data_IF_131323013275
#
_entry.id   IF_131323013275
#
_cell.length_a   1.000
_cell.length_b   1.000
_cell.length_c   1.000
_cell.angle_alpha   90.00
_cell.angle_beta   90.00
_cell.angle_gamma   90.00
#
_symmetry.space_group_name_H-M   'P 1'
#
loop_
_entity.id
_entity.type
_entity.pdbx_description
1 polymer ?
#
# COMPACT_ATOMS: atom_id res chain seq x y z
N UNK A 1 -2.33 15.65 -28.13
CA UNK A 1 -1.67 15.82 -26.45
C UNK A 1 -2.28 15.10 -25.56
N UNK A 2 -3.46 15.15 -25.68
CA UNK A 2 -4.00 13.90 -24.12
C UNK A 2 -3.93 12.77 -24.65
N UNK A 3 -4.25 12.11 -25.42
CA UNK A 3 -3.79 10.44 -25.60
C UNK A 3 -2.69 10.37 -25.30
N UNK A 4 -1.31 11.33 -25.33
CA UNK A 4 -0.01 10.90 -25.00
C UNK A 4 -0.10 10.67 -23.70
N UNK A 5 -0.65 11.55 -22.78
CA UNK A 5 -0.94 11.58 -21.46
C UNK A 5 -1.14 10.66 -20.89
N UNK A 6 -2.41 10.02 -21.38
CA UNK A 6 -3.09 8.90 -20.64
C UNK A 6 -1.74 7.63 -20.73
N UNK A 7 -1.47 7.38 -21.72
CA UNK A 7 -0.74 6.44 -22.31
C UNK A 7 0.54 6.39 -21.30
N UNK A 8 0.96 7.59 -21.52
CA UNK A 8 2.45 7.70 -20.46
C UNK A 8 1.98 7.65 -18.84
N UNK A 9 0.82 8.22 -18.40
CA UNK A 9 0.03 7.57 -17.29
C UNK A 9 -0.32 6.60 -17.16
N UNK A 10 -0.61 5.34 -17.61
CA UNK A 10 -0.90 4.15 -17.48
C UNK A 10 0.52 3.30 -17.39
N UNK A 11 1.39 3.63 -18.19
CA UNK A 11 2.73 3.38 -18.09
C UNK A 11 3.41 3.51 -16.88
N UNK A 12 3.64 4.70 -16.88
CA UNK A 12 4.18 4.72 -15.07
C UNK A 12 3.54 4.49 -14.10
N UNK A 13 1.90 3.89 -14.30
CA UNK A 13 1.41 3.46 -13.03
C UNK A 13 1.30 1.70 -13.25
N UNK A 14 1.66 1.39 -14.13
CA UNK A 14 2.05 0.07 -14.56
C UNK A 14 3.20 -0.28 -14.21
N UNK A 15 4.55 0.77 -14.35
CA UNK A 15 5.87 0.64 -13.37
C UNK A 15 5.97 0.57 -12.57
N UNK A 16 5.17 1.46 -11.57
CA UNK A 16 5.55 1.98 -10.24
C UNK A 16 4.53 0.77 -9.46
N UNK A 17 3.33 0.12 -10.24
CA UNK A 17 2.97 -0.88 -9.79
C UNK A 17 3.31 -1.94 -9.48
N UNK A 18 4.01 -2.38 -10.51
CA UNK A 18 5.43 -3.58 -10.80
C UNK A 18 6.32 -3.24 -9.80
N UNK A 19 6.64 -1.99 -9.46
CA UNK A 19 8.09 -2.02 -8.48
C UNK A 19 7.47 -2.47 -7.03
N UNK A 20 6.58 -1.50 -7.11
CA UNK A 20 5.41 -1.71 -5.63
C UNK A 20 5.28 -3.40 -5.11
N UNK A 21 5.12 -4.41 -5.98
CA UNK A 21 4.71 -5.58 -6.04
C UNK A 21 5.85 -6.12 -5.79
N UNK A 22 6.64 -5.69 -6.33
CA UNK A 22 8.08 -6.77 -6.29
C UNK A 22 8.74 -6.22 -5.15
N UNK A 23 8.61 -5.24 -4.05
CA UNK A 23 9.05 -4.93 -3.13
C UNK A 23 8.09 -5.42 -1.59
N UNK A 24 7.13 -5.50 -2.09
CA UNK A 24 6.25 -6.54 -0.80
C UNK A 24 5.91 -5.28 0.08
N UNK A 25 5.83 -6.13 1.31
CA UNK A 25 4.96 -5.32 2.66
C UNK A 25 5.93 -3.56 2.43
N UNK A 26 7.25 -3.43 1.65
CA UNK A 26 8.05 -2.05 2.17
C UNK A 26 7.07 -1.06 1.25
N UNK A 27 6.53 -1.71 0.41
CA UNK A 27 6.40 -0.74 -1.17
C UNK A 27 5.23 0.45 -0.54
N UNK A 28 4.29 -0.13 0.46
CA UNK A 28 3.29 0.42 1.17
C UNK A 28 3.67 2.26 1.88
N UNK A 29 4.55 1.72 2.18
CA UNK A 29 5.17 3.01 2.99
C UNK A 29 5.56 4.23 1.76
N UNK A 30 6.28 3.95 0.74
CA UNK A 30 6.47 4.42 -0.12
C UNK A 30 5.57 5.16 -0.99
N UNK A 31 4.16 4.26 -1.24
CA UNK A 31 3.31 4.89 -2.25
C UNK A 31 2.75 6.15 -2.07
N UNK A 32 2.22 6.25 -0.29
CA UNK A 32 1.85 7.86 0.21
C UNK A 32 2.47 8.80 -0.47
N UNK A 33 3.95 9.28 0.13
CA UNK A 33 4.63 10.45 -0.27
C UNK A 33 4.74 10.37 -1.99
N UNK A 34 5.02 9.18 -2.58
CA UNK A 34 5.12 9.19 -4.23
C UNK A 34 3.88 9.70 -4.63
N UNK A 35 3.23 9.47 -3.97
CA UNK A 35 1.42 10.62 -4.56
C UNK A 35 1.25 12.03 -4.36
N UNK A 36 1.71 12.34 -2.73
CA UNK A 36 1.84 13.50 -2.49
C UNK A 36 2.55 14.32 -2.88
N UNK A 37 4.07 14.21 -3.69
CA UNK A 37 5.17 14.61 -4.07
C UNK A 37 5.46 14.67 -5.34
N UNK A 38 5.30 13.47 -6.04
CA UNK A 38 5.35 13.46 -7.46
C UNK A 38 4.44 13.32 -8.11
N UNK A 39 3.00 13.07 -7.90
CA UNK A 39 1.90 13.25 -8.77
C UNK A 39 0.86 14.61 -7.96
N UNK A 40 0.95 15.50 -6.95
CA UNK A 40 0.38 16.29 -6.59
C UNK A 40 -1.03 16.46 -5.73
N UNK A 41 -1.08 14.86 -5.27
CA UNK A 41 -2.65 14.76 -4.94
C UNK A 41 -2.46 15.27 -3.92
N UNK A 42 -3.74 15.31 -3.14
CA UNK A 42 -3.91 15.91 -2.07
C UNK A 42 -4.03 14.96 -1.09
N UNK A 43 -3.46 15.40 0.02
CA UNK A 43 -3.59 14.06 1.31
C UNK A 43 -4.38 13.01 1.21
N UNK A 44 -5.69 13.63 1.79
CA UNK A 44 -6.95 12.46 1.26
C UNK A 44 -6.78 11.70 0.11
N UNK A 45 -6.90 12.36 -1.17
CA UNK A 45 -6.89 11.56 -2.71
C UNK A 45 -5.58 10.48 -2.50
N UNK A 46 -3.93 11.01 -1.90
CA UNK A 46 -2.60 9.91 -1.63
C UNK A 46 -3.13 8.94 -1.16
N UNK A 47 -3.46 9.13 -0.09
CA UNK A 47 -3.98 8.04 1.40
C UNK A 47 -5.07 6.77 0.88
N UNK A 48 -6.16 7.71 -0.22
CA UNK A 48 -7.48 6.50 -0.31
C UNK A 48 -6.47 6.04 -2.29
N UNK A 49 -5.88 6.44 -2.68
CA UNK A 49 -5.36 6.08 -3.91
C UNK A 49 -4.36 5.14 -3.14
N UNK A 50 -3.64 5.35 -2.49
CA UNK A 50 -2.57 4.21 -2.43
C UNK A 50 -2.60 2.99 -1.49
N UNK A 51 -4.18 2.94 -0.47
CA UNK A 51 -4.46 1.80 0.21
C UNK A 51 -5.22 0.80 -1.43
N UNK A 52 -6.03 1.87 -2.37
CA UNK A 52 -6.32 1.07 -3.02
C UNK A 52 -5.28 0.27 -3.99
N UNK A 53 -3.67 0.77 -4.61
CA UNK A 53 -2.47 0.57 -5.48
C UNK A 53 -2.03 -0.58 -4.48
N UNK A 54 -1.79 -0.52 -3.29
CA UNK A 54 -1.33 -0.84 -2.28
C UNK A 54 -2.29 -2.52 -1.92
N UNK A 55 -3.52 -2.59 -1.74
CA UNK A 55 -4.00 -3.79 -1.94
C UNK A 55 -4.19 -4.76 -3.12
N UNK A 56 -4.36 -4.02 -4.49
CA UNK A 56 -4.41 -4.78 -6.07
C UNK A 56 -2.70 -4.95 -5.94
N UNK A 57 -1.72 -4.50 -5.36
CA UNK A 57 -0.51 -4.90 -5.93
C UNK A 57 -0.31 -6.54 -4.55
N UNK A 58 -0.36 -5.85 -3.51
CA UNK A 58 -0.53 -7.20 -2.74
C UNK A 58 -0.86 -8.17 -3.23
N UNK A 59 -2.53 -8.28 -3.69
CA UNK A 59 -3.16 -9.62 -4.12
C UNK A 59 -2.35 -10.41 -5.68
N UNK A 60 -2.47 -9.12 -6.16
CA UNK A 60 -1.14 -9.61 -7.32
C UNK A 60 -0.39 -10.13 -7.07
N UNK A 61 0.86 -9.70 -6.08
CA UNK A 61 2.17 -10.53 -5.81
C UNK A 61 1.91 -12.00 -4.90
N UNK A 62 0.31 -12.07 -4.28
CA UNK A 62 -0.02 -13.44 -3.39
C UNK A 62 -0.51 -13.91 -4.23
N UNK A 63 -1.42 -14.16 -5.29
CA UNK A 63 -1.56 -15.15 -6.47
C UNK A 63 -0.43 -16.33 -7.16
N UNK A 64 0.97 -15.88 -7.30
CA UNK A 64 1.28 -16.47 -8.07
C UNK A 64 2.19 -17.12 -6.68
N UNK A 65 2.54 -16.53 -5.42
CA UNK A 65 3.01 -17.49 -4.18
C UNK A 65 2.16 -18.50 -3.90
N UNK A 66 0.95 -17.97 -3.59
CA UNK A 66 -0.35 -19.18 -3.19
C UNK A 66 -0.15 -20.63 -3.93
N UNK A 67 -0.14 -20.30 -5.32
CA UNK A 67 0.32 -21.22 -6.47
C UNK A 67 1.28 -22.59 -5.65
N UNK A 68 2.46 -21.51 -5.67
CA UNK A 68 3.52 -22.39 -5.56
C UNK A 68 3.54 -23.08 -4.13
N UNK A 69 2.53 -23.02 -2.92
CA UNK A 69 2.70 -23.23 -1.89
C UNK A 69 4.13 -22.42 -0.98
N UNK A 70 4.32 -21.57 -1.34
CA UNK A 70 5.17 -20.70 -0.95
C UNK A 70 5.10 -19.54 0.23
N UNK A 71 3.78 -19.98 0.92
CA UNK A 71 2.98 -18.97 1.72
C UNK A 71 3.12 -19.89 3.04
N UNK A 72 3.68 -18.74 4.27
CA UNK A 72 4.03 -18.97 5.34
C UNK A 72 2.43 -17.94 5.91
N UNK A 73 1.10 -18.84 5.99
CA UNK A 73 -0.08 -18.49 6.12
C UNK A 73 -0.33 -18.31 7.30
N UNK A 74 0.18 -19.61 8.86
CA UNK A 74 0.34 -18.44 9.90
C UNK A 74 0.83 -17.90 10.51
N UNK A 75 2.48 -17.50 9.91
CA UNK A 75 2.71 -16.53 10.55
C UNK A 75 2.78 -15.73 9.84
N UNK A 76 2.19 -15.21 8.55
CA UNK A 76 1.43 -13.54 7.64
C UNK A 76 0.05 -13.54 8.63
N UNK A 77 -0.90 -14.36 9.25
CA UNK A 77 -1.76 -14.56 10.00
C UNK A 77 -1.69 -13.32 11.24
N UNK A 78 -0.77 -13.86 12.30
CA UNK A 78 -0.03 -13.62 13.20
C UNK A 78 0.52 -12.10 13.47
N UNK A 79 0.82 -11.79 12.31
CA UNK A 79 1.79 -10.63 11.82
C UNK A 79 0.68 -9.47 11.60
N UNK A 80 -0.37 -10.20 10.72
CA UNK A 80 -1.33 -9.29 10.22
C UNK A 80 -2.17 -9.10 11.99
N UNK A 81 -2.54 -9.70 12.53
CA UNK A 81 -2.99 -9.74 13.71
C UNK A 81 -2.65 -9.08 14.97
N UNK A 82 -1.36 -9.18 14.92
CA UNK A 82 -0.12 -8.27 16.32
C UNK A 82 -0.67 -7.08 15.36
N UNK A 83 -0.49 -6.45 13.91
CA UNK A 83 0.04 -5.39 13.37
C UNK A 83 -1.33 -4.48 13.86
N UNK A 84 -2.86 -5.18 13.62
CA UNK A 84 -4.36 -4.68 13.59
C UNK A 84 -4.27 -4.34 15.17
N UNK A 85 -3.83 -5.84 16.00
CA UNK A 85 -4.32 -5.02 17.78
C UNK A 85 -3.43 -3.89 18.11
N UNK A 86 -2.02 -3.90 17.62
CA UNK A 86 -1.12 -2.87 17.72
C UNK A 86 -1.57 -1.70 17.81
N UNK A 87 -1.81 -1.55 16.33
CA UNK A 87 -2.59 0.11 15.67
C UNK A 87 -3.83 0.52 16.24
N UNK A 88 -4.77 -0.69 16.46
CA UNK A 88 -6.20 -0.36 17.41
C UNK A 88 -5.89 0.40 18.55
N UNK A 89 -4.91 -0.63 19.70
CA UNK A 89 -4.82 -0.44 21.04
C UNK A 89 -3.84 1.08 21.25
N UNK A 90 -3.18 1.18 19.87
CA UNK A 90 -2.21 2.34 20.03
C UNK A 90 -3.03 3.59 19.56
N UNK A 91 -4.44 3.75 18.53
CA UNK A 91 -5.37 4.60 18.13
C UNK A 91 -5.67 4.95 19.48
N UNK A 92 -6.28 3.78 20.35
CA UNK A 92 -7.65 3.91 21.67
C UNK A 92 -6.42 4.86 23.11
N UNK A 93 -5.30 4.80 23.16
CA UNK A 93 -3.96 5.42 23.85
C UNK A 93 -3.99 6.60 23.30
N UNK A 94 -3.81 7.43 22.29
CA UNK A 94 -3.60 8.20 21.52
C UNK A 94 -4.67 9.15 21.55
N UNK A 95 -5.83 8.64 21.88
CA UNK A 95 -7.13 9.67 21.76
C UNK A 95 -6.92 9.80 23.01
N UNK A 96 -6.16 9.27 24.17
CA UNK A 96 -6.34 9.53 25.79
C UNK A 96 -5.07 10.49 26.14
N UNK A 97 -4.43 10.97 25.29
CA UNK A 97 -3.05 11.75 25.46
C UNK A 97 -3.84 13.17 25.38
N UNK A 98 -3.55 14.25 26.57
CA UNK A 98 -4.18 15.40 26.25
C UNK A 98 -3.78 16.15 24.62
N UNK A 99 -4.42 17.20 23.88
CA UNK A 99 -3.59 17.63 22.69
C UNK A 99 -3.49 19.37 23.38
N UNK A 100 -1.89 18.92 23.75
CA UNK A 100 -1.22 20.20 24.88
C UNK A 100 -0.42 21.00 23.48
#
# INVERSE_FOLDING_TARGET
MTSTLIIASMLSGAFIGAVLGFIGAGGAMVTVPILLYIFDFTPLQATTAALAVVFLAAVAGLMPKLKSKDVLIKEALTIWALGLLTNIGFGFLADSLPDS
#
